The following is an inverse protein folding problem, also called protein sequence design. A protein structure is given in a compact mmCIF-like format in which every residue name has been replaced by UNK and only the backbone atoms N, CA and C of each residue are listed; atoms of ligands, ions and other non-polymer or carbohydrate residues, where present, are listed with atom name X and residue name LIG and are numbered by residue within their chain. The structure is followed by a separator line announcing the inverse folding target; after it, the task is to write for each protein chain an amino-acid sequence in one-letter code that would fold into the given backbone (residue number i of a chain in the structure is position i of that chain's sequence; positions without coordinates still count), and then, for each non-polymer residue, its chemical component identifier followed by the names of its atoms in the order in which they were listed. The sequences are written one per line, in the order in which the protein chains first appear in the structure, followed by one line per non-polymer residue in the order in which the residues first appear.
data_IF_181727447451
#
_entry.id   IF_181727447451
#
_cell.length_a   1.000
_cell.length_b   1.000
_cell.length_c   1.000
_cell.angle_alpha   90.00
_cell.angle_beta   90.00
_cell.angle_gamma   90.00
#
_symmetry.space_group_name_H-M   'P 1'
#
loop_
_entity.id
_entity.type
_entity.pdbx_description
1 polymer ?
#
# COMPACT_ATOMS: atom_id res chain seq x y z
N UNK A 1 31.75 -78.96 -15.56
CA UNK A 1 32.73 -78.07 -14.66
C UNK A 1 32.54 -76.77 -14.76
N UNK A 2 31.62 -76.10 -14.75
CA UNK A 2 31.83 -74.68 -13.94
C UNK A 2 32.56 -73.78 -14.86
N UNK A 3 31.57 -72.54 -15.63
CA UNK A 3 32.25 -70.87 -15.00
C UNK A 3 33.03 -70.17 -15.82
N UNK A 4 33.00 -68.99 -16.59
CA UNK A 4 31.74 -68.01 -15.96
C UNK A 4 31.92 -67.06 -17.06
N UNK A 5 31.00 -66.47 -17.44
CA UNK A 5 30.50 -65.49 -18.31
C UNK A 5 30.63 -64.01 -17.50
N UNK A 6 31.76 -63.30 -17.96
CA UNK A 6 31.75 -61.96 -17.84
C UNK A 6 30.56 -60.89 -18.44
N UNK A 7 29.78 -60.76 -17.49
CA UNK A 7 28.63 -59.86 -17.64
C UNK A 7 29.01 -58.28 -17.66
N UNK A 8 28.91 -57.37 -18.39
CA UNK A 8 29.46 -56.24 -18.67
C UNK A 8 27.96 -55.61 -17.69
N UNK A 9 27.71 -54.85 -16.82
CA UNK A 9 26.86 -54.11 -16.02
C UNK A 9 26.82 -52.73 -17.12
N UNK A 10 25.87 -52.14 -18.02
CA UNK A 10 25.51 -51.22 -17.74
C UNK A 10 24.92 -50.17 -16.88
N UNK A 11 25.72 -49.23 -15.96
CA UNK A 11 24.63 -48.58 -15.15
C UNK A 11 23.86 -47.70 -15.83
N UNK A 12 23.11 -47.66 -16.37
CA UNK A 12 21.94 -46.13 -16.50
C UNK A 12 21.82 -46.01 -15.67
N UNK A 13 22.05 -44.28 -15.19
CA UNK A 13 21.30 -43.49 -14.35
C UNK A 13 20.70 -42.97 -14.67
N UNK A 14 19.54 -43.26 -13.93
CA UNK A 14 18.41 -42.20 -14.41
C UNK A 14 18.61 -40.90 -13.81
N UNK A 15 18.63 -40.36 -14.53
CA UNK A 15 18.64 -38.58 -14.05
C UNK A 15 17.06 -38.50 -14.17
N UNK A 16 16.78 -38.40 -12.77
CA UNK A 16 14.71 -37.86 -12.75
C UNK A 16 15.41 -36.49 -12.87
N UNK A 17 15.22 -35.98 -13.76
CA UNK A 17 15.42 -34.21 -13.98
C UNK A 17 14.31 -33.73 -12.98
N UNK A 18 14.15 -33.76 -11.83
CA UNK A 18 13.40 -33.10 -11.16
C UNK A 18 13.21 -32.01 -12.05
N UNK A 19 11.76 -31.21 -12.35
CA UNK A 19 11.66 -29.83 -12.99
C UNK A 19 12.08 -28.98 -11.51
N UNK A 20 12.66 -28.53 -11.83
CA UNK A 20 12.83 -26.74 -10.34
C UNK A 20 11.62 -26.29 -10.54
N UNK A 21 10.80 -26.15 -10.03
CA UNK A 21 9.47 -24.90 -9.53
C UNK A 21 10.26 -23.59 -10.03
N UNK A 22 10.90 -23.46 -11.21
CA UNK A 22 11.42 -21.81 -11.23
C UNK A 22 10.55 -20.96 -10.72
N UNK A 23 10.29 -20.16 -9.66
CA UNK A 23 9.96 -19.35 -9.15
C UNK A 23 10.32 -18.15 -10.02
N UNK A 24 8.71 -17.24 -10.81
CA UNK A 24 8.42 -16.79 -11.35
C UNK A 24 7.80 -15.24 -10.53
N UNK A 25 7.86 -14.11 -10.91
CA UNK A 25 6.67 -13.02 -10.87
C UNK A 25 5.81 -12.59 -11.75
N UNK A 26 4.37 -13.63 -12.11
CA UNK A 26 3.50 -13.74 -13.03
C UNK A 26 2.64 -12.87 -12.45
N UNK A 27 2.43 -11.37 -13.39
CA UNK A 27 1.19 -10.11 -13.41
C UNK A 27 0.19 -11.43 -12.65
N UNK A 28 -0.40 -10.52 -11.46
CA UNK A 28 -1.39 -10.95 -10.83
C UNK A 28 -2.29 -11.04 -12.07
N UNK A 29 -2.84 -10.07 -12.91
CA UNK A 29 -3.79 -9.77 -14.09
C UNK A 29 -3.05 -8.80 -14.87
N UNK A 30 -4.20 -8.23 -15.92
CA UNK A 30 -3.65 -7.07 -16.68
C UNK A 30 -3.57 -5.83 -15.99
N UNK A 31 -2.10 -5.12 -16.07
CA UNK A 31 -1.79 -3.99 -15.52
C UNK A 31 -2.63 -2.70 -16.22
N UNK A 32 -3.52 -2.38 -16.62
CA UNK A 32 -4.41 -1.74 -17.38
C UNK A 32 -5.93 -1.64 -16.33
N UNK A 33 -5.55 -2.36 -15.75
CA UNK A 33 -6.67 -2.91 -14.50
C UNK A 33 -6.28 -1.88 -13.81
N UNK A 34 -5.77 -1.69 -13.59
CA UNK A 34 -5.03 -1.26 -11.99
C UNK A 34 -4.75 0.53 -12.87
N UNK A 35 -4.22 0.92 -13.45
CA UNK A 35 -4.21 2.18 -14.41
C UNK A 35 -3.86 2.20 -15.65
N UNK A 36 -4.67 2.85 -16.72
CA UNK A 36 -4.29 3.28 -17.83
C UNK A 36 -3.48 3.91 -18.51
N UNK A 37 -2.84 4.98 -16.66
CA UNK A 37 -2.24 6.09 -16.87
C UNK A 37 -0.66 5.93 -16.25
N UNK A 38 0.23 6.48 -16.50
CA UNK A 38 1.37 7.06 -15.60
C UNK A 38 0.94 7.36 -14.25
N UNK A 39 1.47 6.34 -12.87
CA UNK A 39 1.13 6.58 -11.79
C UNK A 39 2.66 6.87 -11.20
N UNK A 40 2.29 7.41 -9.65
CA UNK A 40 3.40 7.62 -8.52
C UNK A 40 3.01 7.26 -7.06
N UNK A 41 4.13 7.25 -6.36
CA UNK A 41 3.58 7.14 -4.96
C UNK A 41 3.32 5.82 -4.33
N UNK A 42 3.42 5.10 -4.94
CA UNK A 42 2.87 3.54 -4.85
C UNK A 42 2.77 2.58 -3.50
N UNK A 43 2.03 1.61 -3.02
CA UNK A 43 1.86 1.39 -1.92
C UNK A 43 1.19 0.04 -2.11
N UNK A 44 1.49 -0.90 -1.05
CA UNK A 44 0.87 -2.09 -1.55
C UNK A 44 0.07 -2.76 0.24
N UNK A 45 -1.06 -3.02 0.28
CA UNK A 45 -1.03 -4.41 1.41
C UNK A 45 -1.71 -5.45 1.03
N UNK A 46 -2.35 -6.30 1.56
CA UNK A 46 -3.29 -7.22 2.23
C UNK A 46 -4.27 -7.15 3.10
N UNK A 47 -5.28 -7.54 2.99
CA UNK A 47 -6.33 -6.94 3.72
C UNK A 47 -7.37 -7.87 3.95
N UNK A 48 -8.03 -8.75 4.92
CA UNK A 48 -9.13 -9.47 4.64
C UNK A 48 -10.43 -8.77 4.05
N UNK A 49 -11.27 -9.00 3.63
CA UNK A 49 -12.62 -8.17 2.86
C UNK A 49 -13.88 -9.17 3.03
N UNK A 50 -14.26 -8.87 3.41
CA UNK A 50 -16.25 -9.24 3.69
C UNK A 50 -17.01 -8.53 2.79
N UNK A 51 -17.50 -9.18 1.44
CA UNK A 51 -18.82 -8.82 0.29
C UNK A 51 -19.54 -9.83 0.12
N UNK A 52 -20.91 -9.38 0.14
CA UNK A 52 -21.95 -9.93 0.20
C UNK A 52 -21.90 -11.24 0.67
N UNK A 53 -21.26 -11.27 2.25
CA UNK A 53 -21.23 -12.54 3.32
C UNK A 53 -20.12 -13.41 3.35
N UNK A 54 -19.03 -13.41 2.06
CA UNK A 54 -18.02 -14.07 1.87
C UNK A 54 -16.90 -13.49 2.39
N UNK A 55 -16.19 -13.92 2.90
CA UNK A 55 -14.70 -13.73 3.03
C UNK A 55 -13.89 -14.18 2.04
N UNK A 56 -13.18 -12.97 1.41
CA UNK A 56 -11.92 -12.72 0.88
C UNK A 56 -10.31 -12.68 1.68
N UNK A 57 -9.88 -13.98 2.49
CA UNK A 57 -8.68 -13.38 2.75
C UNK A 57 -7.42 -12.68 2.20
N UNK A 58 -6.90 -12.31 2.85
CA UNK A 58 -5.53 -11.69 2.24
C UNK A 58 -5.60 -11.18 0.74
N UNK A 59 -6.09 -9.78 0.60
CA UNK A 59 -7.14 -9.30 -0.84
C UNK A 59 -5.72 -8.38 -1.08
N UNK A 60 -5.13 -8.10 -1.89
CA UNK A 60 -4.10 -7.07 -2.15
C UNK A 60 -5.21 -5.62 -2.62
N UNK A 61 -4.65 -4.65 -1.58
CA UNK A 61 -4.94 -3.66 -1.99
C UNK A 61 -3.48 -2.65 -2.43
N UNK A 62 -3.88 -2.09 -3.86
CA UNK A 62 -3.40 -1.04 -4.23
C UNK A 62 -3.33 0.29 -4.02
N UNK A 63 -2.80 1.47 -3.28
CA UNK A 63 -2.99 3.01 -3.71
C UNK A 63 -1.75 3.34 -4.65
N UNK A 64 -2.02 4.60 -4.85
CA UNK A 64 -1.67 4.77 -6.32
C UNK A 64 -1.74 6.95 -6.18
N UNK A 65 -1.31 7.27 -6.99
CA UNK A 65 -1.14 8.90 -7.29
C UNK A 65 -1.46 8.57 -8.86
N UNK A 66 -2.55 9.22 -9.48
CA UNK A 66 -2.96 9.14 -10.90
C UNK A 66 -2.99 10.72 -11.25
N UNK A 67 -3.02 11.25 -11.81
CA UNK A 67 -2.95 13.19 -12.23
C UNK A 67 -3.09 13.54 -11.13
N UNK A 68 -2.37 13.49 -10.00
CA UNK A 68 -2.02 14.08 -8.74
C UNK A 68 -3.60 13.61 -7.65
N UNK A 69 -4.03 12.40 -8.34
CA UNK A 69 -5.34 12.16 -7.27
C UNK A 69 -4.63 11.15 -6.55
N UNK A 70 -5.05 10.70 -5.16
CA UNK A 70 -5.05 9.21 -4.52
C UNK A 70 -6.13 8.55 -5.07
N UNK A 71 -5.65 7.24 -5.59
CA UNK A 71 -6.34 5.82 -5.77
C UNK A 71 -6.33 4.70 -4.86
N UNK A 72 -7.32 4.05 -4.69
CA UNK A 72 -7.10 2.60 -4.27
C UNK A 72 -7.80 1.56 -4.83
N UNK A 73 -7.27 0.44 -5.09
CA UNK A 73 -7.91 -0.55 -6.47
C UNK A 73 -7.56 -1.93 -5.23
N UNK A 74 -8.49 -2.99 -5.50
CA UNK A 74 -8.45 -4.37 -4.84
C UNK A 74 -8.52 -5.15 -5.88
N UNK A 75 -8.00 -6.53 -5.19
CA UNK A 75 -8.05 -7.70 -6.64
C UNK A 75 -8.83 -8.66 -5.94
N UNK A 76 -9.85 -9.11 -6.72
CA UNK A 76 -10.87 -9.93 -5.87
C UNK A 76 -11.67 -10.73 -7.41
N UNK A 77 -11.28 -11.64 -7.53
CA UNK A 77 -12.28 -12.88 -8.01
C UNK A 77 -11.50 -12.17 -10.05
N UNK A 78 -10.16 -12.40 -9.71
CA UNK A 78 -9.17 -12.45 -11.08
C UNK A 78 -9.49 -10.85 -11.58
N UNK A 79 -9.73 -9.89 -11.00
CA UNK A 79 -9.95 -8.45 -11.36
C UNK A 79 -9.99 -7.50 -10.33
N UNK A 80 -9.29 -6.47 -10.63
CA UNK A 80 -8.58 -5.43 -10.34
C UNK A 80 -9.94 -4.38 -9.75
N UNK A 81 -10.76 -3.93 -8.78
CA UNK A 81 -11.78 -3.12 -8.59
C UNK A 81 -11.11 -1.66 -7.86
N UNK A 82 -12.30 -0.92 -8.04
CA UNK A 82 -11.60 0.55 -6.91
C UNK A 82 -12.31 0.00 -5.34
N UNK A 83 -11.83 0.47 -4.51
CA UNK A 83 -11.84 0.88 -3.45
C UNK A 83 -12.19 2.16 -3.40
N UNK A 84 -13.76 2.54 -3.20
CA UNK A 84 -14.11 4.07 -3.04
C UNK A 84 -13.88 4.88 -4.70
N UNK A 85 -13.70 6.05 -4.58
CA UNK A 85 -14.11 6.91 -5.57
C UNK A 85 -12.14 7.47 -5.45
N UNK A 86 -12.58 8.76 -5.65
CA UNK A 86 -11.28 9.45 -6.03
C UNK A 86 -11.07 10.26 -4.67
N UNK A 87 -9.73 9.94 -3.86
CA UNK A 87 -9.57 9.97 -2.23
C UNK A 87 -9.35 11.55 -2.22
N UNK A 88 -8.52 12.08 -3.14
CA UNK A 88 -8.42 13.73 -3.47
C UNK A 88 -9.18 13.93 -5.02
N UNK A 89 -8.58 15.61 -4.96
CA UNK A 89 -9.32 16.61 -6.14
C UNK A 89 -8.01 16.66 -6.74
N UNK A 90 -6.75 16.57 -5.86
CA UNK A 90 -5.89 16.94 -7.33
C UNK A 90 -4.48 17.31 -6.48
N UNK A 91 -3.34 17.29 -6.54
CA UNK A 91 -2.11 18.06 -5.76
C UNK A 91 -1.92 17.32 -4.88
N UNK A 92 -1.91 15.93 -4.77
CA UNK A 92 -1.14 14.95 -3.80
C UNK A 92 0.19 14.08 -4.21
N UNK A 93 0.77 14.01 -3.25
CA UNK A 93 2.07 13.53 -3.31
C UNK A 93 2.36 12.08 -2.00
N UNK A 94 3.08 11.49 -2.38
CA UNK A 94 3.37 10.35 -0.65
C UNK A 94 2.26 9.76 -0.67
N UNK A 95 1.06 8.54 -1.01
CA UNK A 95 0.32 8.29 -1.10
C UNK A 95 0.93 6.68 -0.54
N UNK A 96 0.43 6.31 1.23
CA UNK A 96 0.36 5.18 1.53
C UNK A 96 -0.33 4.35 1.93
N UNK A 97 -0.81 3.22 2.24
CA UNK A 97 -2.09 2.68 2.26
C UNK A 97 -1.29 1.54 3.57
N UNK A 98 -2.45 1.39 4.64
CA UNK A 98 -2.37 0.90 5.66
C UNK A 98 -3.57 0.10 6.20
N UNK A 99 -3.32 -0.79 6.91
CA UNK A 99 -4.98 -1.83 6.98
C UNK A 99 -4.24 -1.85 9.12
N UNK A 100 -5.54 -1.98 9.54
CA UNK A 100 -5.09 -2.30 11.30
C UNK A 100 -5.84 -3.69 11.12
N UNK A 101 -5.80 -4.60 12.02
CA UNK A 101 -6.07 -5.88 12.43
C UNK A 101 -7.28 -6.69 11.92
N UNK A 102 -7.88 -5.46 11.96
CA UNK A 102 -9.59 -6.44 11.49
C UNK A 102 -9.78 -5.81 9.55
N UNK A 103 -8.55 -5.44 9.29
CA UNK A 103 -8.93 -4.98 7.47
C UNK A 103 -9.23 -3.81 7.20
N UNK A 104 -9.39 -2.55 8.12
CA UNK A 104 -9.89 -1.19 7.80
C UNK A 104 -8.40 -1.06 7.18
N UNK A 105 -9.26 0.08 6.35
CA UNK A 105 -7.62 0.64 5.58
C UNK A 105 -7.94 2.32 5.70
N UNK A 106 -6.50 2.31 5.78
CA UNK A 106 -5.93 3.80 6.08
C UNK A 106 -5.28 4.23 5.28
N UNK A 107 -5.55 5.58 4.81
CA UNK A 107 -4.50 5.96 3.85
C UNK A 107 -3.96 7.49 4.11
N UNK A 108 -2.64 7.31 4.12
CA UNK A 108 -1.84 8.67 4.45
C UNK A 108 -1.61 9.60 3.26
N UNK A 109 -1.43 10.61 2.70
CA UNK A 109 -0.98 11.69 1.91
C UNK A 109 -0.55 13.09 2.16
N UNK A 110 0.57 13.22 1.32
CA UNK A 110 0.65 15.04 1.27
C UNK A 110 -0.47 15.97 1.09
N UNK A 111 -1.11 16.55 1.08
CA UNK A 111 -1.68 17.72 0.58
C UNK A 111 -0.84 18.74 0.38
N UNK A 112 -0.61 19.06 -1.43
CA UNK A 112 0.17 20.13 -1.94
C UNK A 112 -0.95 21.33 -2.76
N UNK A 113 -2.23 21.09 -2.63
CA UNK A 113 -3.22 22.00 -3.05
C UNK A 113 -3.05 23.26 -2.31
N UNK A 114 -2.58 23.52 -1.91
CA UNK A 114 -1.97 24.91 -0.89
C UNK A 114 -0.33 25.40 -1.14
N UNK A 115 -0.16 26.18 -1.58
CA UNK A 115 1.61 26.18 -1.80
C UNK A 115 2.26 26.77 -0.85
N UNK A 116 3.18 25.88 -0.30
CA UNK A 116 4.16 25.62 1.11
C UNK A 116 3.62 25.14 2.10
N UNK A 117 2.16 25.00 1.60
CA UNK A 117 1.91 23.95 3.19
C UNK A 117 1.80 22.94 3.59
N UNK A 118 1.82 21.70 2.06
CA UNK A 118 2.42 20.10 1.81
C UNK A 118 2.27 19.34 3.32
N UNK A 119 1.06 19.69 3.70
CA UNK A 119 0.58 19.26 5.00
C UNK A 119 0.37 17.30 4.75
N UNK A 120 0.37 16.48 5.93
CA UNK A 120 0.20 15.22 6.11
C UNK A 120 -1.28 15.64 6.43
N UNK A 121 -1.87 14.43 5.36
CA UNK A 121 -3.19 13.89 5.50
C UNK A 121 -3.51 13.09 5.98
N UNK A 122 -4.63 12.33 6.49
CA UNK A 122 -4.56 10.86 6.97
C UNK A 122 -6.24 10.66 7.06
N UNK A 123 -6.54 10.04 6.11
CA UNK A 123 -8.38 9.39 6.00
C UNK A 123 -8.45 7.99 5.87
N UNK A 124 -9.78 7.22 6.70
CA UNK A 124 -10.31 6.04 6.63
C UNK A 124 -11.20 5.73 5.42
N UNK A 125 -11.41 4.76 5.13
CA UNK A 125 -12.85 3.64 4.11
C UNK A 125 -13.53 3.70 4.96
N UNK A 126 -14.82 4.26 4.54
CA UNK A 126 -16.25 4.07 5.13
C UNK A 126 -16.44 2.73 3.61
N UNK A 127 -16.90 1.16 4.25
CA UNK A 127 -17.52 0.45 3.51
C UNK A 127 -19.17 0.41 3.29
N UNK A 128 -19.83 1.48 3.99
CA UNK A 128 -21.07 1.57 4.08
C UNK A 128 -21.31 2.94 2.96
N UNK A 129 -20.67 3.77 2.45
CA UNK A 129 -20.86 4.72 2.12
C UNK A 129 -19.96 4.68 0.41
N UNK A 130 -18.84 4.11 0.68
CA UNK A 130 -18.24 3.42 -0.17
C UNK A 130 -17.18 4.81 -0.79
N UNK A 131 -16.99 5.69 0.32
CA UNK A 131 -15.91 6.91 0.35
C UNK A 131 -15.01 6.66 1.85
N UNK A 132 -14.12 7.95 1.13
CA UNK A 132 -13.10 7.71 1.93
C UNK A 132 -13.06 9.02 2.66
N UNK A 133 -12.41 9.23 4.25
CA UNK A 133 -13.25 10.39 5.19
C UNK A 133 -12.36 10.35 6.15
N UNK A 134 -12.49 11.73 7.01
CA UNK A 134 -11.30 11.92 7.96
C UNK A 134 -11.63 10.53 9.12
N UNK A 135 -10.46 10.69 10.06
CA UNK A 135 -10.38 9.82 11.48
C UNK A 135 -12.04 10.27 12.28
N UNK A 136 -12.53 9.10 12.53
CA UNK A 136 -14.09 9.60 13.26
C UNK A 136 -15.27 10.06 12.34
N UNK A 137 -15.04 10.62 11.18
CA UNK A 137 -16.33 11.13 10.01
C UNK A 137 -15.85 12.36 10.20
N UNK A 138 -14.84 13.23 11.34
CA UNK A 138 -14.72 14.44 11.50
C UNK A 138 -13.42 15.51 10.71
N UNK A 139 -14.05 16.42 10.39
CA UNK A 139 -12.85 16.86 9.34
C UNK A 139 -12.09 17.58 9.70
N UNK A 140 -12.00 17.96 11.20
CA UNK A 140 -11.34 18.50 12.11
C UNK A 140 -10.29 17.47 12.41
N UNK A 141 -10.14 16.25 12.01
CA UNK A 141 -9.47 15.47 12.14
C UNK A 141 -8.52 15.30 10.66
N UNK A 142 -8.90 15.92 9.50
CA UNK A 142 -8.13 15.44 8.16
C UNK A 142 -6.63 15.67 7.92
N UNK A 143 -6.60 16.98 8.57
CA UNK A 143 -4.98 17.19 8.66
C UNK A 143 -3.80 16.64 9.87
N UNK A 144 -2.96 15.91 9.86
CA UNK A 144 -1.99 15.52 11.20
C UNK A 144 -0.79 16.61 11.42
N UNK A 145 -0.47 16.77 10.54
CA UNK A 145 0.88 18.23 10.96
C UNK A 145 0.07 19.64 10.74
N UNK A 146 0.55 20.54 11.21
CA UNK A 146 0.66 22.01 11.34
C UNK A 146 1.01 22.71 10.35
N UNK A 147 2.09 21.78 9.78
CA UNK A 147 2.67 22.75 9.01
C UNK A 147 3.06 21.54 7.93
N UNK A 148 4.38 21.68 7.06
CA UNK A 148 5.19 20.55 5.97
C UNK A 148 5.69 19.83 6.69
N UNK A 149 5.51 18.80 5.73
CA UNK A 149 6.59 17.35 6.33
C UNK A 149 7.25 17.23 5.18
N UNK A 150 7.39 18.05 4.32
CA UNK A 150 8.47 18.09 3.31
C UNK A 150 9.22 19.01 3.36
N UNK A 151 10.58 18.25 3.41
CA UNK A 151 11.61 19.57 3.11
C UNK A 151 12.03 19.80 1.68
N UNK A 152 12.15 20.93 1.13
CA UNK A 152 12.42 21.80 0.48
C UNK A 152 13.88 22.16 0.13
N UNK A 153 14.94 21.70 -0.76
CA UNK A 153 16.00 22.46 -0.77
C UNK A 153 16.16 22.94 -2.22
N UNK A 154 16.74 24.07 -2.18
CA UNK A 154 16.01 25.00 -3.86
C UNK A 154 14.81 24.28 -4.58
N UNK A 155 15.85 24.20 -5.57
CA UNK A 155 13.81 23.71 -6.67
C UNK A 155 14.34 22.13 -6.84
N UNK A 156 14.84 21.93 -5.90
CA UNK A 156 14.44 20.23 -5.75
C UNK A 156 13.66 19.44 -5.03
N UNK A 157 12.46 19.17 -4.90
CA UNK A 157 11.71 18.30 -3.89
C UNK A 157 12.67 17.58 -3.49
N UNK A 158 14.29 17.35 -2.36
CA UNK A 158 14.55 15.77 -2.26
C UNK A 158 13.48 15.00 -1.15
N UNK A 159 12.94 13.40 -1.91
CA UNK A 159 11.65 12.67 -1.49
C UNK A 159 12.22 12.21 -0.64
N UNK A 160 11.84 13.19 1.02
CA UNK A 160 11.85 12.62 1.89
C UNK A 160 10.38 11.84 2.58
N UNK A 161 10.62 10.34 2.74
CA UNK A 161 9.41 9.57 2.87
C UNK A 161 9.09 9.66 4.83
N UNK A 162 8.69 11.30 4.51
CA UNK A 162 8.89 11.29 6.48
C UNK A 162 7.53 11.06 6.69
N UNK A 163 6.54 9.82 6.96
CA UNK A 163 5.67 9.28 7.20
C UNK A 163 5.48 8.17 7.61
N UNK A 164 5.15 7.49 8.41
CA UNK A 164 4.53 5.78 8.44
C UNK A 164 3.52 5.75 9.83
N UNK A 165 2.52 4.88 9.66
CA UNK A 165 0.89 4.60 10.48
C UNK A 165 1.73 3.03 10.95
N UNK A 166 1.63 2.77 11.97
CA UNK A 166 1.55 1.74 13.04
C UNK A 166 -0.09 1.58 13.76
N UNK A 167 -0.39 -0.04 14.59
CA UNK A 167 -1.27 0.00 14.56
C UNK A 167 -1.33 -0.85 16.11
N UNK A 168 -2.01 -0.20 17.03
CA UNK A 168 -2.32 -0.73 18.42
C UNK A 168 -2.83 -2.17 18.16
N UNK A 169 -2.83 -3.34 19.46
CA UNK A 169 -3.68 -4.40 19.56
C UNK A 169 -5.14 -4.46 19.51
N UNK A 170 -5.83 -2.52 19.80
CA UNK A 170 -7.13 -2.39 19.88
C UNK A 170 -7.23 -1.65 18.38
N UNK A 171 -6.07 -2.00 17.09
CA UNK A 171 -6.50 -1.37 15.67
C UNK A 171 -6.39 0.19 16.45
N UNK A 172 -5.80 0.68 17.29
CA UNK A 172 -5.34 2.41 17.41
C UNK A 172 -4.91 2.62 16.48
N UNK A 173 -4.78 3.72 15.38
CA UNK A 173 -3.63 4.09 14.71
C UNK A 173 -2.36 4.65 15.30
N UNK A 174 -1.19 5.09 15.08
CA UNK A 174 0.19 5.66 15.60
C UNK A 174 0.71 6.36 14.17
N UNK A 175 0.91 7.39 14.15
CA UNK A 175 1.47 8.21 12.66
C UNK A 175 2.83 8.89 13.35
N UNK A 176 4.04 8.29 12.94
CA UNK A 176 5.05 8.86 13.12
C UNK A 176 5.27 9.53 11.90
N UNK A 177 5.84 11.21 12.00
CA UNK A 177 5.86 12.29 10.85
C UNK A 177 7.18 12.87 11.00
N UNK A 178 8.13 13.60 10.34
CA UNK A 178 9.34 14.80 10.47
C UNK A 178 8.19 15.66 10.33
N UNK A 179 8.20 17.08 10.68
CA UNK A 179 7.62 18.43 10.99
C UNK A 179 8.69 19.54 10.62
N UNK A 180 8.84 19.86 9.27
CA UNK A 180 9.70 21.16 9.07
C UNK A 180 9.08 22.53 8.84
N UNK A 181 8.40 23.06 8.65
CA UNK A 181 8.25 24.54 8.69
C UNK A 181 8.19 24.92 10.45
N UNK A 182 7.78 24.12 11.52
CA UNK A 182 7.29 24.05 12.43
C UNK A 182 8.17 23.55 13.71
N UNK A 183 8.94 22.51 13.03
CA UNK A 183 9.46 21.47 14.09
C UNK A 183 10.94 21.45 13.39
N UNK A 184 11.38 22.49 12.79
CA UNK A 184 12.86 22.03 12.05
C UNK A 184 13.18 20.24 11.61
N UNK A 185 12.10 19.70 11.37
CA UNK A 185 12.49 17.95 10.88
C UNK A 185 12.02 17.44 12.11
N UNK A 186 12.19 17.62 13.12
CA UNK A 186 12.33 16.77 14.07
C UNK A 186 11.07 15.97 13.75
N UNK A 187 11.24 14.73 14.50
CA UNK A 187 9.87 13.79 14.52
C UNK A 187 8.60 14.11 15.36
N UNK A 188 7.88 13.75 15.12
CA UNK A 188 6.48 13.89 16.01
C UNK A 188 6.06 12.35 15.54
N UNK A 189 5.30 11.94 16.86
CA UNK A 189 4.36 10.91 16.75
C UNK A 189 2.75 11.32 17.24
N UNK A 190 1.99 10.69 16.47
CA UNK A 190 0.45 11.09 17.25
C UNK A 190 -0.56 9.54 17.00
N UNK A 191 -0.81 9.62 18.26
CA UNK A 191 -1.74 8.70 18.55
C UNK A 191 -3.27 9.04 18.15
N UNK A 192 -4.19 8.26 17.60
CA UNK A 192 -5.49 8.92 17.57
C UNK A 192 -6.45 8.05 18.80
N UNK A 193 -6.59 9.08 19.31
CA UNK A 193 -7.58 8.87 20.65
C UNK A 193 -8.41 8.66 20.74
N UNK A 194 -9.72 8.68 19.76
CA UNK A 194 -11.07 8.66 19.63
C UNK A 194 -12.05 9.91 18.97
#
# INVERSE_FOLDING_TARGET
MKRSLLKLLFSLALLSGGKALAQSWPYLASESQISSNAVSYTSIITADVTLNSELYASVPHVAYTENGAARVKRFINSEWESVGGNITTGSTSYTYLFADGQGKLYLNYVDESTTGAKRLVVKTFNGNTNTWEALGGNSSNLYLSSGSIIQTYGSQHTYAHNSWMAFDANNTPYVVFSEFSTNSGKPVVKKYDG
#
